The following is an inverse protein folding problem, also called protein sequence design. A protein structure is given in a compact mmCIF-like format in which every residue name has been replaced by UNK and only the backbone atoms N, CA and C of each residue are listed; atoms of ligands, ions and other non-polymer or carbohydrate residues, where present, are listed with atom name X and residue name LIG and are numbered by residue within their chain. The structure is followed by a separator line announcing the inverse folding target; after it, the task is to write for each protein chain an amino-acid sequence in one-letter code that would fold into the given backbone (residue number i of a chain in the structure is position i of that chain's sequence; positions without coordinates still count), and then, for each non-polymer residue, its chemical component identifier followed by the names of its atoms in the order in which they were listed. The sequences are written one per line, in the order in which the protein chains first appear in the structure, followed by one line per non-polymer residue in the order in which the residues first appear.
data_IF_366017596403
#
_entry.id   IF_366017596403
#
_cell.length_a   1.000
_cell.length_b   1.000
_cell.length_c   1.000
_cell.angle_alpha   90.00
_cell.angle_beta   90.00
_cell.angle_gamma   90.00
#
_symmetry.space_group_name_H-M   'P 1'
#
loop_
_entity.id
_entity.type
_entity.pdbx_description
1 polymer ?
#
# COMPACT_ATOMS: atom_id res chain seq x y z
N UNK A 1 23.15 11.40 14.86
CA UNK A 1 22.01 11.04 13.21
C UNK A 1 22.89 9.52 12.80
N UNK A 2 24.74 9.68 12.23
CA UNK A 2 25.54 8.14 11.63
C UNK A 2 25.09 6.95 12.77
N UNK A 3 25.24 7.30 13.92
CA UNK A 3 25.19 6.44 15.03
C UNK A 3 24.05 5.72 15.02
N UNK A 4 22.63 6.24 15.13
CA UNK A 4 21.39 5.32 14.69
C UNK A 4 21.27 4.88 13.71
N UNK A 5 21.48 5.75 12.09
CA UNK A 5 21.54 5.06 10.97
C UNK A 5 22.08 3.38 10.99
N UNK A 6 23.32 3.46 11.70
CA UNK A 6 24.68 2.29 11.82
C UNK A 6 23.90 1.24 12.52
N UNK A 7 23.23 1.59 14.22
CA UNK A 7 22.76 1.16 14.99
C UNK A 7 21.51 0.24 15.14
N UNK A 8 20.68 0.82 14.53
CA UNK A 8 19.35 0.66 14.36
C UNK A 8 19.01 1.15 13.03
N UNK A 9 18.67 1.89 12.15
CA UNK A 9 18.02 2.56 11.18
C UNK A 9 18.26 1.40 9.98
N UNK A 10 19.75 0.89 9.86
CA UNK A 10 20.02 0.05 8.80
C UNK A 10 19.13 -0.82 8.49
N UNK A 11 18.51 -1.68 9.67
CA UNK A 11 18.49 -3.02 10.04
C UNK A 11 16.65 -3.36 9.58
N UNK A 12 16.28 -2.05 9.61
CA UNK A 12 14.73 -1.78 9.39
C UNK A 12 14.22 -1.88 8.34
N UNK A 13 13.01 -2.43 8.16
CA UNK A 13 12.41 -2.49 6.58
C UNK A 13 12.31 -1.11 6.39
N UNK A 14 12.14 0.07 6.43
CA UNK A 14 12.12 1.27 6.12
C UNK A 14 13.22 2.18 6.24
N UNK A 15 14.51 0.89 6.31
CA UNK A 15 15.70 1.88 6.22
C UNK A 15 15.77 2.78 4.61
N UNK A 16 15.28 2.44 3.53
CA UNK A 16 15.79 3.83 2.92
C UNK A 16 15.34 5.05 2.98
N UNK A 17 13.70 5.20 3.61
CA UNK A 17 13.09 6.25 4.06
C UNK A 17 14.08 6.53 5.00
N UNK A 18 14.44 5.79 5.77
CA UNK A 18 15.33 6.59 6.85
C UNK A 18 16.61 7.23 6.71
N UNK A 19 17.38 6.56 6.15
CA UNK A 19 18.63 7.07 5.61
C UNK A 19 18.34 8.67 4.79
N UNK A 20 17.45 8.45 3.74
CA UNK A 20 16.45 9.88 3.15
C UNK A 20 15.97 10.97 3.87
N UNK A 21 15.14 10.95 5.23
CA UNK A 21 15.08 11.76 6.12
C UNK A 21 16.32 12.09 7.42
N UNK A 22 17.36 11.31 7.65
CA UNK A 22 18.52 11.46 8.16
C UNK A 22 19.47 12.22 7.49
N UNK A 23 19.83 11.81 5.95
CA UNK A 23 20.70 12.81 5.06
C UNK A 23 19.74 14.33 4.82
N UNK A 24 18.26 14.45 4.87
CA UNK A 24 17.61 15.68 4.72
C UNK A 24 17.71 16.63 6.04
N UNK A 25 18.01 16.03 7.22
CA UNK A 25 18.91 16.85 8.58
C UNK A 25 20.17 16.98 8.34
N UNK A 26 20.63 16.06 7.92
CA UNK A 26 22.02 17.00 7.67
C UNK A 26 22.40 18.04 6.84
N UNK A 27 21.54 17.36 5.18
CA UNK A 27 21.47 18.88 4.52
C UNK A 27 21.05 20.09 5.20
N UNK A 28 20.09 20.13 6.23
CA UNK A 28 19.48 21.02 6.89
C UNK A 28 20.81 21.76 7.71
N UNK A 29 21.43 21.06 8.90
CA UNK A 29 22.64 21.74 9.45
C UNK A 29 23.70 21.85 8.74
N UNK A 30 24.34 21.34 7.64
CA UNK A 30 24.95 22.13 6.60
C UNK A 30 24.80 23.61 5.84
N UNK A 31 23.36 23.55 5.96
CA UNK A 31 23.07 25.05 5.56
C UNK A 31 23.07 26.16 6.26
N UNK A 32 22.09 25.62 7.91
CA UNK A 32 22.66 26.47 9.11
C UNK A 32 23.97 26.87 9.59
N UNK A 33 25.02 25.63 9.53
CA UNK A 33 26.08 26.25 9.64
C UNK A 33 26.74 27.56 8.65
N UNK A 34 26.47 26.87 6.83
CA UNK A 34 26.54 28.19 6.14
C UNK A 34 26.44 29.83 6.56
N UNK A 35 25.20 29.60 7.25
CA UNK A 35 24.85 31.04 7.15
C UNK A 35 25.06 31.27 8.69
N UNK A 36 25.78 30.96 9.57
CA UNK A 36 26.49 31.02 10.57
C UNK A 36 25.34 31.04 11.89
N UNK A 37 24.27 30.25 11.66
CA UNK A 37 23.48 30.09 12.39
C UNK A 37 23.60 29.23 13.88
N UNK A 38 24.51 27.95 13.62
CA UNK A 38 25.13 26.88 14.38
C UNK A 38 25.89 27.25 15.55
N UNK A 39 26.27 26.91 16.53
CA UNK A 39 27.56 26.64 17.26
C UNK A 39 28.24 25.48 16.66
N UNK A 40 29.91 26.15 17.30
CA UNK A 40 30.77 24.93 17.01
C UNK A 40 30.98 24.59 18.52
N UNK A 41 31.10 23.82 18.95
CA UNK A 41 30.23 22.10 18.81
C UNK A 41 28.81 22.23 18.56
N UNK A 42 27.62 22.05 17.38
CA UNK A 42 26.39 21.66 17.05
C UNK A 42 26.13 20.44 18.61
N UNK A 43 25.09 21.05 19.99
CA UNK A 43 25.15 20.40 20.53
C UNK A 43 23.44 19.83 20.39
N UNK A 44 23.00 18.67 21.34
CA UNK A 44 21.84 17.98 20.96
C UNK A 44 20.32 19.17 21.99
N UNK A 45 21.14 19.59 22.83
CA UNK A 45 20.69 20.73 23.61
C UNK A 45 19.95 22.30 22.67
N UNK A 46 20.58 22.11 21.52
CA UNK A 46 19.87 23.10 21.03
C UNK A 46 18.81 22.71 19.90
N UNK A 47 18.23 21.75 20.28
CA UNK A 47 17.62 21.18 18.99
C UNK A 47 16.06 21.66 19.92
N UNK A 48 15.61 22.95 19.73
CA UNK A 48 14.31 23.45 20.36
C UNK A 48 13.50 23.91 19.31
N UNK A 49 11.89 24.55 19.57
CA UNK A 49 11.71 24.65 18.78
C UNK A 49 11.74 25.56 17.86
N UNK A 50 12.99 26.75 17.82
CA UNK A 50 12.90 27.42 17.21
C UNK A 50 13.60 27.12 15.93
N UNK A 51 14.97 25.69 16.14
CA UNK A 51 15.41 25.34 15.57
C UNK A 51 14.24 24.36 14.07
N UNK A 52 13.59 23.84 14.88
CA UNK A 52 12.33 22.81 14.17
C UNK A 52 11.75 24.15 12.88
N UNK A 53 11.43 25.23 13.53
CA UNK A 53 10.72 26.21 12.68
C UNK A 53 11.79 26.59 11.31
N UNK A 54 12.26 26.95 12.12
CA UNK A 54 13.69 27.26 10.83
C UNK A 54 13.79 26.04 9.99
N UNK A 55 13.74 25.15 10.11
CA UNK A 55 13.76 23.56 9.57
C UNK A 55 12.33 23.03 8.61
N UNK A 56 11.69 23.39 9.20
CA UNK A 56 10.63 23.68 8.17
C UNK A 56 10.12 24.19 7.38
N UNK A 57 10.30 25.89 7.51
CA UNK A 57 10.57 26.69 6.73
C UNK A 57 11.37 26.78 5.58
N UNK A 58 12.58 26.32 5.74
CA UNK A 58 13.84 25.94 5.09
C UNK A 58 13.14 24.69 4.01
N UNK A 59 12.38 23.53 4.22
CA UNK A 59 12.32 22.65 4.10
C UNK A 59 10.89 22.31 3.09
N UNK A 60 10.27 23.46 3.05
CA UNK A 60 9.06 23.90 2.05
C UNK A 60 9.76 24.39 0.82
N UNK A 61 10.39 25.27 1.03
CA UNK A 61 11.28 25.55 -0.40
C UNK A 61 12.63 25.06 -0.61
N UNK A 62 12.75 23.62 -0.33
CA UNK A 62 13.53 22.52 -0.92
C UNK A 62 13.10 21.45 -1.72
N UNK A 63 12.91 21.76 -2.58
CA UNK A 63 12.00 20.41 -3.82
C UNK A 63 12.71 18.90 -3.41
N UNK A 64 11.98 18.10 -3.84
CA UNK A 64 12.01 16.70 -4.17
C UNK A 64 12.72 16.53 -5.86
N UNK A 65 13.30 16.62 -6.24
CA UNK A 65 14.10 16.07 -7.10
C UNK A 65 14.45 14.85 -7.89
N UNK A 66 13.97 14.45 -8.84
CA UNK A 66 14.24 13.45 -9.13
C UNK A 66 15.43 13.31 -10.17
N UNK A 67 16.07 12.38 -10.23
CA UNK A 67 17.47 12.55 -11.14
C UNK A 67 17.10 11.33 -12.46
N UNK A 68 17.56 11.96 -13.19
CA UNK A 68 17.50 10.85 -14.82
C UNK A 68 18.54 10.97 -15.26
N UNK A 69 18.86 10.26 -16.28
CA UNK A 69 20.08 10.26 -16.97
C UNK A 69 19.57 11.00 -18.48
N UNK A 70 20.81 11.84 -19.04
CA UNK A 70 20.38 12.51 -20.70
C UNK A 70 20.71 11.46 -21.08
N UNK A 71 21.14 11.65 -22.75
CA UNK A 71 21.23 11.06 -23.51
C UNK A 71 22.32 10.73 -23.96
N UNK A 72 23.40 11.10 -23.04
CA UNK A 72 24.97 10.56 -22.80
C UNK A 72 25.15 9.95 -21.58
N UNK A 73 24.49 9.56 -20.71
CA UNK A 73 23.80 8.71 -19.73
C UNK A 73 24.76 9.42 -18.48
N UNK A 74 24.79 10.74 -18.47
CA UNK A 74 24.87 11.72 -16.88
C UNK A 74 23.62 11.39 -16.32
N UNK A 75 23.96 11.85 -15.19
CA UNK A 75 23.03 11.97 -14.15
C UNK A 75 22.64 13.81 -13.95
N UNK A 76 21.26 14.06 -14.74
CA UNK A 76 20.70 15.35 -14.63
C UNK A 76 19.62 15.23 -13.21
N UNK A 77 19.33 16.55 -13.26
CA UNK A 77 17.77 16.94 -12.58
C UNK A 77 16.72 16.50 -13.34
N UNK A 78 15.55 15.78 -12.89
CA UNK A 78 14.53 15.33 -13.87
C UNK A 78 13.35 15.95 -13.35
N UNK A 79 12.33 15.25 -13.05
CA UNK A 79 11.30 16.46 -12.67
C UNK A 79 10.98 16.64 -11.01
N UNK A 80 11.01 18.07 -10.65
CA UNK A 80 11.24 18.21 -9.39
C UNK A 80 9.43 18.39 -8.76
N UNK A 81 9.50 17.93 -7.52
CA UNK A 81 8.06 18.77 -6.45
C UNK A 81 8.76 18.97 -5.81
N UNK A 82 7.48 19.88 -4.95
CA UNK A 82 7.38 20.20 -3.24
C UNK A 82 7.31 19.29 -2.42
N UNK A 83 7.75 19.03 -1.58
CA UNK A 83 7.63 18.55 -0.63
C UNK A 83 5.98 18.70 0.74
N UNK A 84 5.58 18.05 0.73
CA UNK A 84 4.68 17.96 1.26
C UNK A 84 5.09 17.93 2.85
N UNK A 85 3.96 19.06 3.63
CA UNK A 85 4.21 19.19 5.47
C UNK A 85 4.30 17.90 5.92
N UNK A 86 3.53 16.73 5.46
CA UNK A 86 3.37 15.37 6.25
C UNK A 86 4.84 15.10 5.93
N UNK A 87 5.70 14.98 5.16
CA UNK A 87 6.96 14.21 4.54
C UNK A 87 8.06 15.52 5.25
N UNK A 88 7.86 16.43 5.27
CA UNK A 88 8.72 17.06 5.94
C UNK A 88 9.06 16.83 7.99
N UNK A 89 7.52 17.09 8.37
CA UNK A 89 7.20 16.53 9.45
C UNK A 89 7.54 14.80 9.85
N UNK A 90 7.63 13.90 8.64
CA UNK A 90 8.62 12.81 9.35
C UNK A 90 10.01 12.87 9.50
N UNK A 91 10.59 14.05 9.09
CA UNK A 91 12.00 14.11 9.29
C UNK A 91 12.46 14.55 10.32
N UNK A 92 11.28 15.32 11.24
CA UNK A 92 11.77 16.06 12.28
C UNK A 92 10.78 14.80 13.40
N UNK A 93 10.13 13.29 13.13
CA UNK A 93 10.17 12.45 14.23
C UNK A 93 11.20 11.18 14.09
N UNK A 94 11.79 11.17 12.72
CA UNK A 94 13.22 10.48 12.37
C UNK A 94 13.79 11.21 13.21
N UNK A 95 14.49 12.58 13.65
CA UNK A 95 14.96 12.76 14.26
C UNK A 95 15.22 13.10 15.39
N UNK A 96 13.49 12.74 15.95
CA UNK A 96 13.57 12.60 17.58
C UNK A 96 13.92 11.02 18.04
N UNK A 97 13.46 10.46 16.79
CA UNK A 97 13.68 8.64 16.84
C UNK A 97 15.19 8.78 17.43
N UNK A 98 16.21 9.44 16.64
CA UNK A 98 17.73 9.12 16.62
C UNK A 98 18.50 9.65 18.04
N UNK A 99 17.48 11.06 18.26
CA UNK A 99 18.20 11.32 19.61
C UNK A 99 17.41 10.71 20.80
N UNK A 100 16.44 10.32 20.69
CA UNK A 100 15.79 8.87 21.47
C UNK A 100 16.82 8.10 21.66
N UNK A 101 17.42 7.43 20.96
CA UNK A 101 18.51 6.32 20.65
C UNK A 101 19.98 6.85 21.37
N UNK A 102 20.77 7.43 20.92
CA UNK A 102 21.45 8.63 21.99
C UNK A 102 21.21 8.28 22.68
N UNK A 103 20.01 9.15 23.47
CA UNK A 103 19.53 8.88 25.27
C UNK A 103 19.56 7.30 25.93
N UNK A 104 18.76 6.88 25.19
CA UNK A 104 18.75 5.22 25.63
C UNK A 104 20.39 4.56 25.70
N UNK A 105 20.88 4.61 24.83
CA UNK A 105 22.13 4.36 25.12
C UNK A 105 22.83 4.83 25.54
N UNK A 106 22.84 5.72 26.06
CA UNK A 106 23.71 7.04 27.73
C UNK A 106 24.39 7.61 26.64
N UNK A 107 24.59 7.76 25.38
CA UNK A 107 25.67 8.70 24.59
C UNK A 107 24.94 10.53 24.97
N UNK A 108 24.14 10.61 25.16
CA UNK A 108 24.08 12.12 25.69
C UNK A 108 23.38 11.95 27.21
N UNK A 109 23.20 13.00 28.10
CA UNK A 109 22.67 13.12 29.32
C UNK A 109 21.29 13.79 29.30
N UNK A 110 20.96 14.57 28.21
CA UNK A 110 19.88 15.32 28.17
C UNK A 110 18.71 14.60 27.15
N UNK A 111 17.56 14.58 27.38
CA UNK A 111 16.60 14.56 25.80
C UNK A 111 15.72 15.84 25.27
N UNK A 112 16.50 16.47 24.62
CA UNK A 112 15.24 17.29 24.23
C UNK A 112 13.68 17.65 23.78
N UNK A 113 12.72 18.14 24.42
CA UNK A 113 11.42 17.85 24.29
C UNK A 113 10.43 18.63 23.13
N UNK A 114 11.27 17.87 22.28
CA UNK A 114 10.99 18.05 20.55
C UNK A 114 9.60 17.58 20.72
N UNK A 115 9.19 18.59 19.89
CA UNK A 115 7.62 18.41 19.21
C UNK A 115 7.09 18.20 17.81
N UNK A 116 6.39 17.56 17.28
CA UNK A 116 5.83 17.03 16.14
C UNK A 116 4.93 17.23 16.17
N UNK A 117 4.75 17.63 14.56
CA UNK A 117 3.08 18.14 14.55
C UNK A 117 2.38 16.97 14.28
N UNK A 118 1.07 16.57 14.62
CA UNK A 118 0.09 15.49 14.84
C UNK A 118 -0.13 15.48 13.13
N UNK A 119 -0.18 13.60 12.60
CA UNK A 119 -0.69 13.30 11.23
C UNK A 119 -2.05 14.28 10.86
N UNK A 120 -3.14 14.92 11.34
CA UNK A 120 -3.95 15.94 11.48
C UNK A 120 -3.81 17.24 10.88
N UNK A 121 -2.52 18.04 11.46
CA UNK A 121 -2.02 18.97 11.54
C UNK A 121 -1.49 18.98 10.18
N UNK A 122 -0.64 18.40 9.28
CA UNK A 122 0.52 18.31 8.39
C UNK A 122 -0.56 17.33 7.01
N UNK A 123 -1.41 17.25 7.11
CA UNK A 123 -2.19 16.78 6.15
C UNK A 123 -3.69 16.86 6.11
N UNK A 124 -4.00 17.25 4.67
CA UNK A 124 -5.19 18.06 5.09
C UNK A 124 -6.33 17.08 4.70
N UNK A 125 -8.24 17.28 5.25
CA UNK A 125 -8.67 16.22 5.27
C UNK A 125 -9.29 15.66 4.27
N UNK A 126 -9.02 14.46 3.62
CA UNK A 126 -9.57 14.31 2.14
C UNK A 126 -10.95 13.33 2.23
N UNK A 127 -12.37 13.81 1.92
CA UNK A 127 -13.63 13.45 2.23
C UNK A 127 -14.07 12.81 0.92
N UNK A 128 -13.25 13.46 -0.25
CA UNK A 128 -13.73 12.60 -1.86
C UNK A 128 -13.85 11.24 -1.50
N UNK A 129 -15.03 10.53 -2.13
CA UNK A 129 -14.84 9.14 -2.31
C UNK A 129 -15.48 8.21 -3.87
N UNK A 130 -14.47 7.89 -4.68
CA UNK A 130 -14.97 7.10 -5.46
C UNK A 130 -16.58 6.72 -5.20
N UNK A 131 -17.74 6.72 -6.36
CA UNK A 131 -18.56 6.35 -6.13
C UNK A 131 -19.02 4.33 -6.66
N UNK A 132 -19.63 3.92 -6.57
CA UNK A 132 -19.45 2.84 -7.20
C UNK A 132 -19.42 2.60 -8.46
N UNK A 133 -20.08 3.69 -9.42
CA UNK A 133 -20.21 3.87 -10.77
C UNK A 133 -18.63 4.10 -11.35
N UNK A 134 -17.56 4.59 -10.60
CA UNK A 134 -16.74 5.10 -10.93
C UNK A 134 -15.47 3.61 -10.86
N UNK A 135 -16.20 3.03 -9.87
CA UNK A 135 -15.47 1.61 -9.68
C UNK A 135 -15.79 0.47 -10.59
N UNK A 136 -16.73 0.72 -11.07
CA UNK A 136 -17.35 -0.15 -12.28
C UNK A 136 -16.44 0.24 -13.72
N UNK A 137 -16.26 1.74 -14.10
CA UNK A 137 -15.77 2.54 -14.80
C UNK A 137 -14.33 1.83 -15.07
N UNK A 138 -13.69 1.64 -13.71
CA UNK A 138 -12.39 1.53 -13.53
C UNK A 138 -11.99 -0.19 -13.66
N UNK A 139 -13.16 -1.12 -13.65
CA UNK A 139 -13.65 -2.29 -13.63
C UNK A 139 -12.81 -2.57 -15.15
N UNK A 140 -14.31 -1.83 -15.68
CA UNK A 140 -13.87 -1.66 -17.36
C UNK A 140 -12.95 -1.22 -18.44
N UNK A 141 -12.15 -0.32 -17.72
CA UNK A 141 -11.07 -0.02 -17.73
C UNK A 141 -10.13 -0.73 -18.26
N UNK A 142 -9.83 -1.81 -16.95
CA UNK A 142 -9.32 -2.83 -17.19
C UNK A 142 -9.90 -3.93 -18.58
N UNK A 143 -10.70 -3.58 -19.18
CA UNK A 143 -10.95 -4.83 -19.73
C UNK A 143 -11.29 -4.66 -21.70
N UNK A 144 -10.81 -2.83 -21.44
CA UNK A 144 -10.96 -2.32 -22.40
C UNK A 144 -9.72 -1.88 -22.54
N UNK A 145 -9.04 -1.13 -22.34
CA UNK A 145 -7.37 -0.79 -21.91
C UNK A 145 -7.93 0.64 -22.84
N UNK A 146 -6.37 0.96 -23.08
CA UNK A 146 -6.02 2.36 -23.51
C UNK A 146 -5.06 2.39 -24.88
N UNK A 147 -5.02 2.48 -25.74
CA UNK A 147 -4.44 2.09 -26.95
C UNK A 147 -3.44 1.24 -26.74
N UNK A 148 -2.47 1.17 -27.73
CA UNK A 148 -1.07 0.26 -27.93
C UNK A 148 -0.76 -0.49 -26.67
N UNK A 149 -0.33 0.33 -25.55
CA UNK A 149 0.88 -0.17 -24.24
C UNK A 149 -0.21 -0.67 -23.19
N UNK A 150 -1.82 -0.06 -23.41
CA UNK A 150 -2.76 -0.39 -22.37
C UNK A 150 -3.55 -1.45 -22.51
N UNK A 151 -3.10 -3.02 -22.82
CA UNK A 151 -3.75 -4.06 -23.19
C UNK A 151 -4.65 -4.26 -22.04
N UNK A 152 -5.68 -5.39 -22.57
CA UNK A 152 -6.19 -5.87 -20.91
C UNK A 152 -5.27 -6.89 -20.87
N UNK A 153 -4.51 -7.26 -21.68
CA UNK A 153 -3.38 -8.36 -20.79
C UNK A 153 -2.67 -7.92 -19.56
N UNK A 154 -2.39 -6.67 -20.04
CA UNK A 154 -1.43 -6.11 -18.98
C UNK A 154 -2.16 -5.32 -17.93
N UNK A 155 -3.10 -5.01 -18.07
CA UNK A 155 -3.71 -4.67 -17.16
C UNK A 155 -4.30 -5.38 -16.16
N UNK A 156 -4.07 -6.85 -16.59
CA UNK A 156 -4.82 -8.29 -15.67
C UNK A 156 -4.27 -7.96 -14.42
N UNK A 157 -2.66 -7.78 -13.75
CA UNK A 157 -2.64 -7.88 -12.68
C UNK A 157 -3.38 -6.32 -11.59
N UNK A 158 -4.12 -5.22 -12.23
CA UNK A 158 -4.91 -4.03 -11.77
C UNK A 158 -6.36 -4.58 -11.61
N UNK A 159 -6.68 -5.20 -12.82
CA UNK A 159 -7.88 -6.35 -12.44
C UNK A 159 -7.86 -7.20 -10.90
N UNK A 160 -6.65 -7.81 -10.69
CA UNK A 160 -6.93 -8.97 -9.72
C UNK A 160 -6.60 -8.14 -8.52
N UNK A 161 -5.83 -6.71 -9.06
CA UNK A 161 -5.79 -5.79 -7.48
C UNK A 161 -7.03 -5.47 -7.23
N UNK A 162 -7.81 -4.86 -7.82
CA UNK A 162 -8.92 -4.16 -7.87
C UNK A 162 -10.11 -4.77 -7.27
N UNK A 163 -9.87 -6.24 -7.57
CA UNK A 163 -11.23 -7.82 -7.03
C UNK A 163 -11.03 -7.50 -5.67
N UNK A 164 -9.34 -7.60 -5.34
CA UNK A 164 -8.90 -7.96 -4.11
C UNK A 164 -8.97 -6.96 -3.61
N UNK A 165 -9.29 -5.64 -3.62
CA UNK A 165 -9.54 -3.87 -2.84
C UNK A 165 -11.03 -4.06 -2.66
N UNK A 166 -11.60 -4.46 -3.76
CA UNK A 166 -12.89 -4.19 -3.19
C UNK A 166 -13.42 -5.60 -2.33
N UNK A 167 -13.03 -6.92 -2.26
CA UNK A 167 -13.41 -7.93 -1.50
C UNK A 167 -12.95 -8.13 -0.46
N UNK A 168 -11.52 -7.35 -0.12
CA UNK A 168 -11.28 -7.42 1.13
C UNK A 168 -11.05 -6.25 1.81
N UNK A 169 -11.28 -5.30 1.27
CA UNK A 169 -11.04 -3.40 1.71
C UNK A 169 -9.75 -3.49 2.30
N UNK A 170 -8.56 -4.64 1.89
CA UNK A 170 -6.99 -4.41 2.29
C UNK A 170 -6.11 -3.39 2.10
N UNK A 171 -5.34 -3.10 3.15
CA UNK A 171 -4.35 -2.18 2.78
C UNK A 171 -3.34 -2.88 1.22
N UNK A 172 -3.01 -2.03 0.75
CA UNK A 172 -2.04 -1.94 -0.52
C UNK A 172 -1.09 -3.07 -0.66
N UNK A 173 -0.54 -2.87 0.56
CA UNK A 173 0.99 -4.00 0.56
C UNK A 173 0.42 -5.22 1.49
N UNK A 174 -0.80 -5.58 2.11
CA UNK A 174 -1.82 -6.82 2.44
C UNK A 174 -2.13 -7.73 0.96
N UNK A 175 -2.62 -6.49 0.14
CA UNK A 175 -3.42 -6.90 -1.12
C UNK A 175 -2.31 -7.92 -2.39
N UNK A 176 -0.67 -7.08 -2.18
CA UNK A 176 -0.15 -7.21 -2.77
C UNK A 176 0.72 -8.55 -2.72
N UNK A 177 0.46 -9.17 -0.94
CA UNK A 177 1.18 -10.50 -0.11
C UNK A 177 -0.46 -11.27 0.01
N UNK A 178 -1.59 -10.97 -1.23
CA UNK A 178 -2.06 -12.17 -1.23
C UNK A 178 -1.59 -13.18 -2.01
N UNK A 179 -1.19 -14.19 -1.20
CA UNK A 179 -0.65 -15.70 -1.88
C UNK A 179 -2.07 -16.65 -1.48
N UNK A 180 -1.78 -18.21 -2.59
CA UNK A 180 -3.02 -19.00 -2.03
C UNK A 180 -2.34 -20.93 -1.91
N UNK A 181 -0.72 -20.28 -1.73
CA UNK A 181 0.32 -21.89 -1.30
C UNK A 181 -0.39 -22.27 -0.22
N UNK A 182 -0.09 -23.25 0.17
CA UNK A 182 -0.63 -23.82 1.78
C UNK A 182 0.85 -23.27 2.77
N UNK A 183 1.82 -23.37 2.31
CA UNK A 183 3.28 -22.71 3.00
C UNK A 183 2.95 -21.42 3.57
N UNK A 184 1.71 -20.44 2.61
CA UNK A 184 1.57 -19.18 3.35
C UNK A 184 0.65 -19.28 4.13
N UNK A 185 -0.25 -20.09 4.73
CA UNK A 185 -1.31 -20.46 5.55
C UNK A 185 -2.42 -19.47 5.30
N UNK A 186 -2.55 -19.04 4.00
CA UNK A 186 -3.78 -17.40 4.22
C UNK A 186 -5.28 -17.77 4.06
N UNK A 187 -5.19 -18.83 2.70
CA UNK A 187 -6.26 -19.66 1.93
C UNK A 187 -6.54 -20.83 2.94
N UNK A 188 -7.47 -20.54 3.59
CA UNK A 188 -8.53 -21.87 4.22
C UNK A 188 -10.16 -22.02 3.12
N UNK A 189 -9.75 -23.07 2.02
CA UNK A 189 -10.96 -22.89 1.39
C UNK A 189 -12.26 -23.93 1.95
N UNK A 190 -11.91 -24.62 3.16
CA UNK A 190 -12.89 -25.56 3.30
C UNK A 190 -14.24 -24.49 4.62
N UNK A 191 -12.89 -23.52 5.07
CA UNK A 191 -13.27 -22.81 5.75
C UNK A 191 -14.31 -21.40 5.07
N UNK A 192 -14.35 -20.98 4.00
CA UNK A 192 -14.34 -19.99 3.33
C UNK A 192 -13.83 -18.60 4.22
N UNK A 193 -12.77 -18.78 4.45
CA UNK A 193 -11.75 -17.86 4.95
C UNK A 193 -10.30 -17.39 4.81
N UNK A 194 -10.01 -16.45 4.45
CA UNK A 194 -8.51 -16.08 4.05
C UNK A 194 -7.97 -14.81 5.29
N UNK A 195 -7.07 -15.19 5.81
CA UNK A 195 -6.41 -15.05 6.29
C UNK A 195 -4.91 -13.43 5.90
N UNK A 196 -5.02 -12.26 5.87
CA UNK A 196 -4.14 -11.41 5.21
C UNK A 196 -2.88 -11.43 5.65
N UNK A 197 -2.77 -11.68 7.02
CA UNK A 197 -1.63 -12.37 7.61
C UNK A 197 -0.92 -13.34 7.51
N UNK A 198 -0.09 -13.49 6.36
CA UNK A 198 0.77 -15.00 6.38
C UNK A 198 0.87 -15.52 7.38
N UNK A 199 1.14 -16.86 7.28
CA UNK A 199 1.98 -17.19 8.63
C UNK A 199 3.55 -17.35 8.40
N UNK A 200 3.76 -17.43 9.78
CA UNK A 200 5.06 -16.69 10.04
C UNK A 200 5.41 -15.14 10.61
N UNK A 201 4.50 -14.26 9.72
CA UNK A 201 4.66 -12.90 9.17
C UNK A 201 4.50 -12.60 11.20
N UNK A 202 5.34 -11.78 11.78
CA UNK A 202 4.98 -11.00 12.96
C UNK A 202 4.16 -9.82 12.39
N UNK A 203 2.94 -10.35 13.30
CA UNK A 203 1.56 -9.17 13.17
C UNK A 203 2.12 -7.63 14.06
N UNK A 204 2.36 -6.37 13.56
CA UNK A 204 2.41 -5.12 14.19
C UNK A 204 1.25 -4.62 14.64
N UNK A 205 1.39 -2.94 15.11
CA UNK A 205 0.39 -2.23 14.93
C UNK A 205 -0.67 -2.32 13.43
N UNK A 206 -0.01 -2.22 12.57
CA UNK A 206 -0.81 -2.35 10.80
C UNK A 206 -1.40 -3.57 10.64
N UNK A 207 -1.97 -4.03 11.80
CA UNK A 207 -3.00 -5.62 11.96
C UNK A 207 -3.67 -6.02 10.45
N UNK A 208 -3.39 -6.92 10.35
CA UNK A 208 -4.05 -7.75 9.12
C UNK A 208 -5.10 -8.74 9.62
N UNK A 209 -6.68 -8.67 9.52
CA UNK A 209 -7.54 -9.49 9.73
C UNK A 209 -7.62 -10.81 8.97
N UNK A 210 -8.74 -11.42 9.43
CA UNK A 210 -8.54 -12.75 8.37
C UNK A 210 -10.28 -12.59 8.35
N UNK A 211 -10.27 -12.38 7.33
CA UNK A 211 -11.90 -12.06 6.22
C UNK A 211 -12.65 -13.60 5.58
N UNK A 212 -14.22 -13.46 5.50
CA UNK A 212 -14.72 -14.28 5.04
C UNK A 212 -14.44 -14.09 3.75
N UNK A 213 -14.60 -15.26 2.64
CA UNK A 213 -14.34 -15.01 1.50
C UNK A 213 -15.67 -15.04 0.46
N UNK A 214 -15.95 -13.85 -0.11
CA UNK A 214 -16.76 -13.80 -1.27
C UNK A 214 -17.06 -14.38 -2.06
N UNK A 215 -17.69 -14.73 -2.88
CA UNK A 215 -17.78 -16.06 -4.13
C UNK A 215 -17.02 -15.55 -5.13
N UNK A 216 -17.11 -14.16 -5.85
CA UNK A 216 -16.17 -14.05 -6.51
C UNK A 216 -14.83 -13.83 -6.10
N UNK A 217 -14.34 -13.71 -4.87
CA UNK A 217 -13.08 -13.78 -4.92
C UNK A 217 -12.58 -15.46 -5.02
N UNK A 218 -13.41 -16.16 -4.20
CA UNK A 218 -12.89 -17.81 -4.24
C UNK A 218 -12.67 -18.05 -5.54
N UNK A 219 -13.69 -17.75 -6.57
CA UNK A 219 -12.94 -17.87 -7.81
C UNK A 219 -11.85 -17.35 -8.58
N UNK A 220 -11.37 -16.37 -8.19
CA UNK A 220 -9.91 -16.10 -8.59
C UNK A 220 -8.94 -16.45 -7.87
N UNK A 221 -9.10 -16.82 -6.56
CA UNK A 221 -8.05 -17.55 -5.24
C UNK A 221 -8.34 -19.22 -6.47
N UNK A 222 -9.02 -19.69 -6.35
CA UNK A 222 -8.85 -20.87 -6.98
C UNK A 222 -8.45 -21.07 -8.86
N UNK A 223 -8.27 -19.74 -9.33
CA UNK A 223 -7.67 -19.47 -10.78
C UNK A 223 -5.92 -19.07 -10.03
N UNK A 224 -5.72 -18.72 -9.04
CA UNK A 224 -4.31 -18.57 -8.70
C UNK A 224 -3.42 -19.69 -8.54
N UNK A 225 -2.41 -19.73 -9.05
CA UNK A 225 -1.39 -20.82 -8.37
C UNK A 225 -0.37 -20.68 -7.35
N UNK A 226 -0.07 -19.01 -7.23
CA UNK A 226 0.68 -18.64 -6.15
C UNK A 226 0.54 -17.23 -5.76
N UNK A 227 0.34 -16.24 -6.88
CA UNK A 227 0.58 -14.84 -6.48
C UNK A 227 -0.89 -14.46 -6.68
N UNK A 228 -1.41 -14.26 -5.92
CA UNK A 228 -2.83 -13.26 -6.17
C UNK A 228 -2.90 -12.42 -7.44
N UNK A 229 -2.28 -11.59 -7.19
CA UNK A 229 -1.92 -10.13 -8.42
C UNK A 229 -0.62 -10.42 -8.92
N UNK A 230 -0.83 -11.07 -10.46
CA UNK A 230 0.60 -11.21 -11.19
C UNK A 230 -0.30 -10.43 -12.26
N UNK A 231 0.87 -11.27 -13.20
CA UNK A 231 0.19 -10.91 -14.76
C UNK A 231 0.38 -12.36 -15.05
N UNK A 232 -0.49 -12.38 -16.84
CA UNK A 232 0.03 -13.96 -17.06
C UNK A 232 0.91 -13.99 -18.39
N UNK A 233 1.72 -14.93 -18.18
CA UNK A 233 2.24 -14.64 -19.77
C UNK A 233 2.12 -16.28 -20.59
N UNK A 234 1.73 -16.35 -21.61
CA UNK A 234 1.24 -17.48 -22.94
C UNK A 234 2.77 -18.15 -23.04
N UNK A 235 2.94 -19.11 -22.44
CA UNK A 235 4.05 -20.28 -23.50
C UNK A 235 3.58 -21.59 -23.85
N UNK A 236 4.40 -21.71 -25.35
CA UNK A 236 4.08 -22.34 -26.06
C UNK A 236 5.23 -24.18 -25.52
N UNK A 237 4.70 -24.47 -24.49
CA UNK A 237 5.15 -25.99 -24.40
C UNK A 237 5.20 -27.16 -25.44
N UNK A 238 6.51 -27.03 -25.90
CA UNK A 238 7.00 -27.80 -27.21
C UNK A 238 7.01 -29.31 -26.97
N UNK A 239 7.51 -29.80 -25.84
CA UNK A 239 7.21 -31.00 -25.43
C UNK A 239 5.95 -31.66 -25.31
N UNK A 240 5.28 -30.58 -24.98
CA UNK A 240 3.74 -31.42 -24.48
C UNK A 240 2.70 -30.91 -25.54
N UNK A 241 3.10 -29.99 -26.23
CA UNK A 241 2.25 -29.29 -27.61
C UNK A 241 0.85 -28.45 -26.89
N UNK A 242 1.24 -28.21 -25.91
CA UNK A 242 0.04 -27.16 -25.18
C UNK A 242 0.59 -25.56 -24.96
N UNK A 243 -0.78 -24.74 -24.83
CA UNK A 243 0.03 -23.76 -24.53
C UNK A 243 -0.10 -23.54 -23.24
N UNK A 244 0.71 -22.93 -22.47
CA UNK A 244 0.86 -22.82 -20.76
C UNK A 244 0.86 -21.42 -20.67
N UNK A 245 -0.29 -21.27 -19.53
CA UNK A 245 -0.40 -19.98 -18.80
C UNK A 245 0.57 -19.59 -17.66
N UNK A 246 1.61 -19.05 -17.34
CA UNK A 246 2.53 -18.66 -16.17
C UNK A 246 2.16 -17.68 -15.40
N UNK A 247 1.94 -17.66 -14.38
CA UNK A 247 1.48 -16.60 -13.55
C UNK A 247 2.67 -15.78 -12.84
N UNK A 248 2.72 -14.74 -12.90
CA UNK A 248 4.37 -13.93 -12.48
C UNK A 248 3.87 -12.83 -11.50
N UNK A 249 4.16 -12.79 -10.03
CA UNK A 249 3.66 -11.81 -9.20
C UNK A 249 4.32 -10.50 -9.73
N UNK A 250 3.45 -9.50 -9.26
CA UNK A 250 4.03 -8.03 -9.65
C UNK A 250 4.12 -7.17 -8.50
N UNK A 251 5.31 -6.68 -8.18
CA UNK A 251 5.61 -5.88 -7.27
C UNK A 251 5.00 -4.55 -6.79
N UNK A 252 4.45 -4.02 -8.23
CA UNK A 252 3.50 -2.93 -8.02
C UNK A 252 2.42 -2.84 -9.34
N UNK A 253 1.26 -2.18 -8.94
CA UNK A 253 0.30 -1.85 -9.51
C UNK A 253 0.29 -0.23 -9.97
N UNK A 254 1.22 0.35 -9.41
CA UNK A 254 1.31 1.92 -9.62
C UNK A 254 1.34 2.62 -10.64
N UNK A 255 1.80 1.58 -12.15
CA UNK A 255 1.59 2.70 -13.31
C UNK A 255 0.71 2.17 -14.11
N UNK A 256 0.12 1.04 -13.83
CA UNK A 256 -1.83 0.74 -14.53
C UNK A 256 -2.26 1.63 -13.67
N UNK A 257 -2.42 1.88 -12.37
CA UNK A 257 -3.21 2.57 -11.72
C UNK A 257 -3.31 3.80 -11.72
N UNK A 258 -1.85 4.60 -12.56
CA UNK A 258 -1.82 6.14 -12.64
C UNK A 258 -1.94 6.35 -13.96
N UNK A 259 -2.17 5.73 -15.04
CA UNK A 259 -2.51 5.48 -16.45
C UNK A 259 -3.62 5.75 -16.54
N UNK A 260 -4.48 4.44 -15.29
CA UNK A 260 -6.15 4.52 -15.53
C UNK A 260 -6.72 5.85 -14.80
N UNK A 261 -5.98 6.33 -13.68
CA UNK A 261 -6.61 7.33 -13.10
C UNK A 261 -6.22 8.99 -13.90
N UNK A 262 -5.64 9.18 -14.87
CA UNK A 262 -5.64 9.98 -16.10
C UNK A 262 -6.57 9.42 -17.15
N UNK A 263 -6.72 8.72 -17.77
CA UNK A 263 -7.91 8.52 -18.52
C UNK A 263 -9.11 8.50 -17.74
N UNK A 264 -9.83 8.24 -16.74
CA UNK A 264 -11.00 7.80 -15.96
C UNK A 264 -11.00 9.87 -14.68
N UNK A 265 -10.12 10.57 -15.45
CA UNK A 265 -9.98 11.68 -14.37
C UNK A 265 -10.35 11.52 -12.64
N UNK A 266 -9.30 10.11 -12.49
CA UNK A 266 -9.51 10.57 -10.85
C UNK A 266 -8.57 11.25 -10.12
N UNK A 267 -8.91 11.70 -9.20
CA UNK A 267 -8.10 13.03 -9.04
C UNK A 267 -6.56 13.02 -8.71
N UNK A 268 -5.83 13.97 -9.16
CA UNK A 268 -4.57 13.90 -8.60
C UNK A 268 -3.84 13.28 -7.06
N UNK A 269 -3.00 12.66 -7.07
CA UNK A 269 -2.72 12.12 -5.89
C UNK A 269 -3.40 11.03 -4.82
N UNK A 270 -4.58 10.31 -5.56
CA UNK A 270 -4.92 9.31 -5.35
C UNK A 270 -4.28 7.90 -5.88
N UNK A 271 -3.45 7.15 -5.12
CA UNK A 271 -3.00 6.41 -5.38
C UNK A 271 -4.32 5.19 -5.19
N UNK A 272 -3.86 3.76 -5.66
CA UNK A 272 -4.76 2.48 -5.10
C UNK A 272 -5.12 2.11 -3.67
N UNK A 273 -4.82 2.84 -2.72
CA UNK A 273 -5.15 3.20 -1.45
C UNK A 273 -6.47 3.80 -1.52
N UNK A 274 -6.98 4.28 -2.53
CA UNK A 274 -8.22 5.51 -2.65
C UNK A 274 -9.55 4.71 -2.66
N UNK A 275 -9.16 2.74 -3.27
CA UNK A 275 -10.58 2.10 -3.23
C UNK A 275 -10.79 1.47 -1.80
N UNK A 276 -9.23 1.47 -1.25
CA UNK A 276 -9.51 1.08 0.54
C UNK A 276 -10.47 1.87 1.17
N UNK A 277 -10.46 3.30 0.92
CA UNK A 277 -11.66 4.29 1.64
C UNK A 277 -12.95 4.69 0.85
N UNK A 278 -12.99 4.38 -0.59
CA UNK A 278 -14.19 4.09 -1.18
C UNK A 278 -15.33 3.52 -0.75
N UNK A 279 -14.61 2.28 -0.65
CA UNK A 279 -15.40 0.88 -0.30
C UNK A 279 -15.73 0.63 1.39
N UNK A 280 -15.05 1.03 2.16
CA UNK A 280 -15.37 1.27 3.45
C UNK A 280 -16.74 2.36 3.57
N UNK A 281 -16.43 3.19 2.82
CA UNK A 281 -17.74 4.58 2.90
C UNK A 281 -18.65 3.84 2.40
N UNK A 282 -18.81 3.43 1.08
CA UNK A 282 -19.86 2.45 0.65
C UNK A 282 -20.58 1.17 1.49
N UNK A 283 -20.04 0.50 2.31
CA UNK A 283 -19.94 -0.48 3.01
C UNK A 283 -21.03 0.09 3.90
N UNK A 284 -20.31 1.27 4.66
CA UNK A 284 -21.24 1.97 5.46
C UNK A 284 -22.26 2.34 5.26
N UNK A 285 -22.23 3.30 4.05
CA UNK A 285 -23.80 3.73 3.45
C UNK A 285 -24.54 2.36 3.20
N UNK A 286 -24.46 0.81 2.70
CA UNK A 286 -24.98 -0.02 2.71
C UNK A 286 -25.66 -0.82 4.25
N UNK A 287 -25.09 0.16 5.41
CA UNK A 287 -25.54 -0.07 6.94
C UNK A 287 -24.43 -1.35 7.37
N UNK A 288 -23.61 -1.49 6.75
CA UNK A 288 -22.69 -2.18 7.38
C UNK A 288 -22.39 -1.58 8.98
N UNK A 289 -22.15 -3.04 10.06
CA UNK A 289 -22.11 -2.06 11.02
C UNK A 289 -20.74 -1.25 11.48
N UNK A 290 -20.49 -0.04 11.85
CA UNK A 290 -19.11 0.43 12.09
C UNK A 290 -18.12 -0.30 12.71
N UNK A 291 -18.60 -1.05 13.73
CA UNK A 291 -17.37 -2.26 14.43
C UNK A 291 -16.78 -3.72 13.29
N UNK A 292 -17.71 -4.28 12.77
CA UNK A 292 -16.97 -4.83 11.50
C UNK A 292 -15.99 -3.62 10.65
N UNK A 293 -16.92 -2.98 9.98
CA UNK A 293 -15.69 -1.91 9.18
C UNK A 293 -14.00 -2.25 9.76
N UNK A 294 -14.25 -1.79 11.60
CA UNK A 294 -13.11 -1.30 11.87
C UNK A 294 -12.31 -2.40 12.09
N UNK A 295 -12.96 -3.81 11.90
CA UNK A 295 -12.22 -4.83 12.11
C UNK A 295 -11.81 -5.43 10.70
N UNK A 296 -12.97 -5.31 9.75
CA UNK A 296 -12.24 -5.25 8.26
C UNK A 296 -11.09 -4.75 8.09
N UNK A 297 -11.12 -3.50 8.38
CA UNK A 297 -9.81 -2.10 8.20
C UNK A 297 -8.80 -2.90 9.26
N UNK A 298 -8.96 -4.19 9.90
CA UNK A 298 -8.06 -4.33 11.38
C UNK A 298 -7.87 -2.46 11.88
N UNK A 299 -8.81 -2.36 12.35
CA UNK A 299 -8.27 -1.19 13.19
C UNK A 299 -8.66 -1.38 14.86
N UNK A 300 -9.66 -2.30 14.81
CA UNK A 300 -10.31 -2.80 15.92
C UNK A 300 -9.58 -4.25 16.28
N UNK A 301 -8.91 -4.10 17.61
CA UNK A 301 -8.02 -5.95 17.86
C UNK A 301 -8.84 -6.32 18.80
N UNK A 302 -9.07 -7.29 18.86
CA UNK A 302 -8.84 -8.20 20.01
C UNK A 302 -7.63 -8.49 20.37
N UNK A 303 -7.27 -8.64 21.77
CA UNK A 303 -6.08 -8.69 22.66
C UNK A 303 -5.53 -10.00 21.96
N UNK A 304 -3.89 -9.81 21.55
CA UNK A 304 -3.40 -10.81 20.84
C UNK A 304 -3.00 -12.39 21.18
N UNK A 305 -3.17 -12.19 22.80
CA UNK A 305 -3.40 -13.62 23.72
C UNK A 305 -4.81 -14.06 23.07
N UNK A 306 -6.01 -13.16 23.10
CA UNK A 306 -7.45 -13.84 22.30
C UNK A 306 -7.90 -14.06 20.86
N UNK A 307 -6.75 -13.37 20.01
CA UNK A 307 -6.77 -13.25 18.63
C UNK A 307 -6.31 -14.80 18.67
N UNK A 308 -5.47 -15.71 18.88
CA UNK A 308 -5.17 -17.08 18.43
C UNK A 308 -5.87 -17.52 19.47
N UNK A 309 -6.69 -17.60 19.97
CA UNK A 309 -7.59 -18.72 20.48
C UNK A 309 -9.16 -18.18 19.49
N UNK A 310 -9.36 -17.56 18.72
CA UNK A 310 -10.44 -17.70 18.49
C UNK A 310 -10.48 -18.58 16.76
N UNK A 311 -11.13 -19.32 16.79
CA UNK A 311 -11.70 -19.63 15.87
C UNK A 311 -12.59 -19.06 15.06
N UNK A 312 -12.44 -18.22 13.86
CA UNK A 312 -14.18 -17.28 13.56
C UNK A 312 -14.72 -18.41 13.03
N UNK A 313 -16.15 -18.13 13.40
CA UNK A 313 -17.08 -18.95 12.91
C UNK A 313 -17.53 -18.05 11.60
N UNK A 314 -17.69 -19.31 10.45
CA UNK A 314 -18.65 -18.49 8.88
C UNK A 314 -18.95 -17.31 9.16
N UNK A 315 -20.23 -16.79 9.65
CA UNK A 315 -21.04 -16.14 10.35
C UNK A 315 -20.52 -14.53 10.91
N UNK A 316 -19.32 -14.75 11.40
CA UNK A 316 -17.93 -13.56 12.06
C UNK A 316 -18.15 -12.62 10.66
N UNK A 317 -18.44 -11.83 11.13
CA UNK A 317 -18.49 -10.51 9.98
C UNK A 317 -19.56 -10.60 9.07
N UNK A 318 -20.66 -11.13 9.70
CA UNK A 318 -22.07 -11.40 8.70
C UNK A 318 -22.40 -9.59 7.64
N UNK A 319 -22.62 -8.79 8.49
CA UNK A 319 -22.88 -7.52 8.03
C UNK A 319 -22.05 -7.08 7.16
N UNK A 320 -20.62 -7.51 7.07
CA UNK A 320 -19.59 -6.81 6.23
C UNK A 320 -19.96 -8.01 4.99
N UNK A 321 -20.10 -9.11 4.79
CA UNK A 321 -20.49 -10.14 3.92
C UNK A 321 -21.98 -9.93 3.32
N UNK A 322 -22.85 -9.13 4.15
CA UNK A 322 -24.35 -8.85 3.36
C UNK A 322 -23.60 -7.89 2.61
N UNK A 323 -23.23 -6.99 2.71
CA UNK A 323 -22.92 -5.60 2.39
C UNK A 323 -22.45 -5.67 0.89
N UNK A 324 -20.95 -6.59 1.38
CA UNK A 324 -20.48 -6.70 0.05
C UNK A 324 -21.00 -7.85 -0.84
N UNK A 325 -21.85 -8.50 -0.62
CA UNK A 325 -22.79 -9.13 -1.88
C UNK A 325 -23.37 -8.43 -2.34
N UNK A 326 -23.93 -7.18 -1.79
CA UNK A 326 -24.77 -6.36 -2.32
C UNK A 326 -24.29 -5.58 -3.49
N UNK A 327 -23.33 -4.94 -3.22
CA UNK A 327 -22.11 -4.24 -4.04
C UNK A 327 -21.49 -5.11 -4.88
N UNK A 328 -21.33 -6.52 -4.96
CA UNK A 328 -20.64 -6.99 -5.58
C UNK A 328 -22.09 -7.24 -6.93
N UNK A 329 -23.45 -7.49 -6.58
CA UNK A 329 -24.64 -7.68 -7.22
C UNK A 329 -24.87 -6.37 -7.89
N UNK A 330 -24.85 -5.14 -7.44
CA UNK A 330 -24.34 -4.12 -8.45
C UNK A 330 -23.62 -3.38 -9.97
N UNK A 331 -21.93 -4.20 -8.86
CA UNK A 331 -20.75 -4.50 -10.05
C UNK A 331 -20.99 -4.85 -10.84
N UNK A 332 -21.80 -6.36 -10.40
CA UNK A 332 -21.86 -7.27 -11.56
C UNK A 332 -23.11 -6.93 -12.67
N UNK A 333 -23.70 -6.04 -12.40
CA UNK A 333 -24.73 -5.52 -13.33
C UNK A 333 -24.35 -3.89 -14.58
N UNK A 334 -22.92 -3.66 -13.62
CA UNK A 334 -22.65 -2.50 -14.16
C UNK A 334 -21.39 -2.88 -14.91
N UNK A 335 -20.49 -3.78 -14.22
CA UNK A 335 -19.30 -4.15 -15.27
C UNK A 335 -19.25 -5.75 -15.75
N UNK A 336 -20.21 -6.71 -15.93
CA UNK A 336 -20.33 -7.88 -16.24
C UNK A 336 -18.74 -8.78 -16.33
N UNK A 337 -18.52 -9.01 -17.51
CA UNK A 337 -17.32 -10.24 -17.63
C UNK A 337 -16.15 -9.35 -16.95
N UNK A 338 -15.90 -8.33 -16.57
CA UNK A 338 -14.89 -7.69 -16.09
C UNK A 338 -14.49 -8.09 -14.59
N UNK A 339 -15.64 -8.60 -14.23
CA UNK A 339 -15.66 -9.56 -12.53
C UNK A 339 -15.27 -11.19 -12.83
N UNK A 340 -15.63 -11.65 -13.73
CA UNK A 340 -14.95 -13.03 -14.22
C UNK A 340 -13.83 -13.72 -14.19
N UNK A 341 -13.20 -14.61 -13.55
CA UNK A 341 -11.69 -14.97 -13.57
C UNK A 341 -11.55 -15.39 -14.87
N UNK A 342 -12.34 -16.73 -15.41
CA UNK A 342 -12.26 -16.77 -16.70
C UNK A 342 -12.71 -16.44 -18.20
N UNK A 343 -13.53 -15.62 -17.77
CA UNK A 343 -13.83 -14.48 -19.13
C UNK A 343 -12.98 -13.51 -19.42
N UNK A 344 -11.69 -13.50 -18.44
CA UNK A 344 -10.82 -12.60 -18.84
C UNK A 344 -10.16 -13.05 -19.97
N UNK A 345 -9.89 -14.30 -20.22
CA UNK A 345 -9.16 -15.39 -20.97
C UNK A 345 -9.85 -15.88 -22.10
N UNK A 346 -9.20 -15.25 -23.30
CA UNK A 346 -10.52 -15.34 -24.73
C UNK A 346 -10.46 -17.18 -24.85
N UNK A 347 -11.40 -18.00 -24.72
CA UNK A 347 -11.70 -19.20 -24.85
C UNK A 347 -10.94 -19.56 -26.02
N UNK A 348 -9.87 -20.36 -26.20
CA UNK A 348 -9.01 -21.11 -26.68
C UNK A 348 -8.42 -22.22 -26.07
N UNK A 349 -8.07 -23.76 -26.13
CA UNK A 349 -8.64 -24.70 -25.06
C UNK A 349 -6.77 -24.47 -24.65
N UNK A 350 -6.60 -23.90 -23.08
CA UNK A 350 -6.38 -23.95 -22.56
C UNK A 350 -6.06 -24.85 -20.98
N UNK A 351 -5.04 -25.50 -20.90
CA UNK A 351 -4.95 -26.30 -19.52
C UNK A 351 -3.82 -25.85 -18.70
N UNK A 352 -4.82 -25.65 -17.57
CA UNK A 352 -3.41 -24.82 -16.41
C UNK A 352 -2.84 -26.11 -15.91
N UNK A 353 -1.77 -26.32 -16.18
CA UNK A 353 -0.78 -26.66 -15.23
C UNK A 353 -0.32 -26.30 -13.96
N UNK A 354 -0.70 -27.11 -13.07
CA UNK A 354 -0.67 -26.28 -11.55
C UNK A 354 0.59 -27.15 -11.39
N UNK A 355 1.86 -26.03 -10.78
CA UNK A 355 3.20 -26.33 -10.24
C UNK A 355 3.02 -27.72 -9.28
#
# INVERSE_FOLDING_TARGET
MTDYWILHGQHQVSAISIKARLKFMTLFLDHEADAGRLSDPFLPEQIDDQFLARFRAWAIGVPIVARKKDAAGHWVDGMSRKRSPATIEESVIQLKAAIKHAYDNRRIRYLPPIKHKTRGAVTAKRNDRMSLQAIGELLDYTMTGAGTYTTPARLLPLRRYIIAAICTVARPDAILDINVTPERGQWMPEAGLFDLNPAGRLQTNKRRPTLPVAPLLRNWLDATDEWFVCQERQEFDQKQQINVIEQIAVKSVRSAWDTAREALRIPAGRGPKYLRHSMATILANRGVPPDEISMVLGHRVLDQTTESYVIYDPGYLKGFRQGLDDVLADLMKMAGTALHAKLAQKHSNVTVLRA
#
